data_IF_053371524086
#
_entry.id   IF_053371524086
#
_cell.length_a   1.000
_cell.length_b   1.000
_cell.length_c   1.000
_cell.angle_alpha   90.00
_cell.angle_beta   90.00
_cell.angle_gamma   90.00
#
_symmetry.space_group_name_H-M   'P 1'
#
loop_
_entity.id
_entity.type
_entity.pdbx_description
1 polymer ?
#
# COMPACT_ATOMS: atom_id res chain seq x y z
N UNK A 1 -10.00 -11.29 23.11
CA UNK A 1 -10.14 -11.89 22.16
C UNK A 1 -10.94 -10.82 20.77
N UNK A 2 -10.41 -9.96 20.23
CA UNK A 2 -10.59 -9.35 19.08
C UNK A 2 -10.59 -9.77 17.61
N UNK A 3 -12.36 -10.44 17.57
CA UNK A 3 -12.24 -10.89 15.40
C UNK A 3 -12.04 -9.60 14.90
N UNK A 4 -11.28 -10.28 13.60
CA UNK A 4 -11.21 -9.32 12.84
C UNK A 4 -11.96 -9.18 11.47
N UNK A 5 -12.49 -10.42 11.68
CA UNK A 5 -13.11 -10.73 10.01
C UNK A 5 -13.31 -12.20 10.36
N UNK A 6 -14.58 -12.89 9.52
CA UNK A 6 -15.73 -13.70 10.11
C UNK A 6 -16.33 -13.76 8.17
N UNK A 7 -15.34 -14.59 7.08
CA UNK A 7 -15.86 -14.33 5.90
C UNK A 7 -15.95 -16.08 5.61
N UNK A 8 -17.37 -16.10 4.85
CA UNK A 8 -17.46 -17.27 4.08
C UNK A 8 -16.96 -17.66 3.03
N UNK A 9 -15.63 -18.33 2.98
CA UNK A 9 -14.54 -18.74 1.88
C UNK A 9 -14.95 -19.48 0.95
N UNK A 10 -16.29 -20.22 0.84
CA UNK A 10 -16.40 -21.45 0.31
C UNK A 10 -17.64 -20.85 -0.96
N UNK A 11 -17.88 -19.08 -0.87
CA UNK A 11 -18.58 -18.79 -1.41
C UNK A 11 -17.95 -17.31 -2.54
N UNK A 12 -16.45 -17.44 -2.36
CA UNK A 12 -15.41 -16.82 -3.04
C UNK A 12 -15.04 -17.13 -4.02
N UNK A 13 -14.91 -16.34 -5.22
CA UNK A 13 -14.92 -16.48 -6.62
C UNK A 13 -13.55 -15.92 -6.43
N UNK A 14 -12.63 -16.00 -7.58
CA UNK A 14 -11.26 -15.57 -8.50
C UNK A 14 -11.99 -15.39 -9.72
N UNK A 15 -12.24 -14.62 -10.45
CA UNK A 15 -13.03 -14.99 -11.53
C UNK A 15 -14.15 -15.84 -11.55
N UNK A 16 -14.02 -16.62 -12.88
CA UNK A 16 -15.10 -18.15 -12.80
C UNK A 16 -14.91 -18.90 -11.80
N UNK A 17 -14.02 -18.79 -11.06
CA UNK A 17 -13.37 -20.25 -10.36
C UNK A 17 -13.61 -19.85 -8.84
N UNK A 18 -14.10 -20.49 -8.64
CA UNK A 18 -14.08 -20.46 -6.80
C UNK A 18 -13.11 -21.16 -6.30
N UNK A 19 -12.60 -19.95 -5.20
CA UNK A 19 -11.50 -20.30 -4.45
C UNK A 19 -11.51 -21.89 -3.21
N UNK A 20 -10.63 -22.45 -3.03
CA UNK A 20 -10.38 -23.76 -2.37
C UNK A 20 -11.02 -24.52 -3.11
N UNK A 21 -10.93 -24.75 -4.19
CA UNK A 21 -11.78 -25.74 -5.20
C UNK A 21 -11.58 -27.64 -4.51
N UNK A 22 -11.98 -28.40 -4.97
CA UNK A 22 -10.90 -29.78 -4.88
C UNK A 22 -10.45 -29.71 -6.25
N UNK A 23 -9.28 -30.51 -5.48
CA UNK A 23 -8.21 -31.07 -6.60
C UNK A 23 -9.10 -32.01 -7.68
N UNK A 24 -8.80 -31.87 -8.54
CA UNK A 24 -9.32 -32.29 -9.61
C UNK A 24 -8.74 -33.97 -10.10
N UNK A 25 -7.58 -34.12 -9.77
CA UNK A 25 -6.26 -35.31 -9.63
C UNK A 25 -6.66 -35.70 -8.54
N UNK A 26 -7.73 -36.34 -7.93
CA UNK A 26 -7.85 -36.95 -6.81
C UNK A 26 -8.48 -38.54 -7.58
N UNK A 27 -8.16 -39.66 -7.01
CA UNK A 27 -8.43 -40.51 -7.54
C UNK A 27 -10.35 -40.66 -6.59
N UNK A 28 -11.17 -40.96 -7.63
CA UNK A 28 -12.54 -40.44 -7.50
C UNK A 28 -13.92 -41.30 -6.25
N UNK A 29 -12.62 -41.67 -5.17
CA UNK A 29 -13.88 -41.99 -4.28
C UNK A 29 -14.01 -41.30 -2.69
N UNK A 30 -13.87 -39.76 -3.01
CA UNK A 30 -14.04 -38.46 -1.90
C UNK A 30 -14.59 -37.28 -2.50
N UNK A 31 -15.02 -37.40 -3.46
CA UNK A 31 -14.97 -35.33 -3.74
C UNK A 31 -16.60 -35.40 -3.54
N UNK A 32 -17.54 -36.19 -2.81
CA UNK A 32 -18.43 -35.62 -1.97
C UNK A 32 -18.06 -35.40 -0.52
N UNK A 33 -17.05 -35.57 0.16
CA UNK A 33 -16.74 -35.37 1.34
C UNK A 33 -16.48 -33.78 2.22
N UNK A 34 -16.97 -32.95 1.29
CA UNK A 34 -16.08 -31.54 1.53
C UNK A 34 -17.60 -30.41 1.11
N UNK A 35 -18.03 -30.83 0.00
CA UNK A 35 -19.12 -29.61 -0.91
C UNK A 35 -19.93 -29.00 0.58
N UNK A 36 -20.16 -29.93 1.15
CA UNK A 36 -21.31 -29.69 2.55
C UNK A 36 -20.66 -28.83 3.88
N UNK A 37 -19.38 -28.22 3.88
CA UNK A 37 -18.43 -27.89 4.74
C UNK A 37 -19.04 -26.49 4.52
N UNK A 38 -20.01 -25.51 4.83
CA UNK A 38 -19.69 -24.31 4.81
C UNK A 38 -18.35 -23.73 5.67
N UNK A 39 -17.10 -23.71 5.10
CA UNK A 39 -16.12 -23.12 5.37
C UNK A 39 -15.52 -21.67 5.81
N UNK A 40 -15.49 -21.29 6.82
CA UNK A 40 -15.95 -19.80 7.28
C UNK A 40 -14.30 -19.52 7.80
N UNK A 41 -13.40 -18.22 7.25
CA UNK A 41 -12.18 -18.03 7.69
C UNK A 41 -12.36 -16.38 8.77
N UNK A 42 -12.03 -17.27 10.18
CA UNK A 42 -12.23 -16.12 11.18
C UNK A 42 -11.00 -15.97 11.33
N UNK A 43 -10.20 -14.92 11.34
CA UNK A 43 -9.36 -14.32 11.58
C UNK A 43 -9.19 -13.39 12.59
N UNK A 44 -8.35 -13.68 14.20
CA UNK A 44 -8.27 -13.02 15.32
C UNK A 44 -6.86 -12.09 15.52
N UNK A 45 -7.12 -11.13 16.10
CA UNK A 45 -6.12 -10.23 16.45
C UNK A 45 -5.23 -10.87 17.20
N UNK A 46 -3.76 -11.10 16.96
CA UNK A 46 -3.04 -11.65 17.70
C UNK A 46 -2.53 -13.12 16.97
N UNK A 47 -3.28 -13.46 16.58
CA UNK A 47 -3.42 -15.11 16.01
C UNK A 47 -2.53 -15.47 14.90
N UNK A 48 -2.13 -16.28 14.90
CA UNK A 48 -0.82 -17.21 13.60
C UNK A 48 -1.63 -18.35 13.21
N UNK A 49 -1.80 -18.47 11.99
CA UNK A 49 -2.24 -18.97 11.29
C UNK A 49 -1.41 -20.08 9.82
N UNK A 50 -2.14 -21.02 9.54
CA UNK A 50 -1.35 -22.31 8.66
C UNK A 50 -2.59 -22.37 7.82
N UNK A 51 -2.27 -21.93 6.31
CA UNK A 51 -2.97 -22.11 5.74
C UNK A 51 -2.27 -23.01 4.97
N UNK A 52 -3.04 -24.55 4.84
CA UNK A 52 -2.43 -25.74 4.32
C UNK A 52 -3.45 -26.05 2.87
N UNK A 53 -2.46 -27.01 1.85
CA UNK A 53 -3.82 -27.58 0.70
C UNK A 53 -2.57 -27.89 -0.65
N UNK A 54 -2.71 -28.84 -0.86
CA UNK A 54 -2.30 -29.12 -2.28
C UNK A 54 -2.00 -27.63 -3.56
N UNK A 55 -0.81 -27.64 -4.13
CA UNK A 55 -0.70 -27.29 -4.97
C UNK A 55 -1.84 -26.96 -6.26
N UNK A 56 -2.11 -25.49 -6.57
CA UNK A 56 -3.64 -25.54 -7.11
C UNK A 56 -4.61 -25.02 -6.66
N UNK A 57 -5.16 -25.59 -5.23
CA UNK A 57 -6.32 -25.38 -4.76
C UNK A 57 -6.46 -23.61 -4.37
N UNK A 58 -5.65 -22.74 -4.71
CA UNK A 58 -5.82 -21.16 -4.72
C UNK A 58 -5.55 -20.84 -3.67
N UNK A 59 -4.38 -21.47 -2.65
CA UNK A 59 -3.47 -20.57 -1.69
C UNK A 59 -3.38 -19.47 -1.98
N UNK A 60 -2.50 -19.35 -2.76
CA UNK A 60 -1.73 -17.70 -3.37
C UNK A 60 -2.82 -16.76 -3.44
N UNK A 61 -4.32 -17.35 -4.34
CA UNK A 61 -4.84 -16.72 -4.66
C UNK A 61 -6.04 -16.13 -3.46
N UNK A 62 -6.16 -17.12 -2.26
CA UNK A 62 -6.59 -16.40 -1.18
C UNK A 62 -6.00 -15.10 -0.55
N UNK A 63 -4.27 -15.38 -0.35
CA UNK A 63 -3.41 -14.36 0.22
C UNK A 63 -3.40 -13.10 -0.64
N UNK A 64 -3.45 -13.26 -2.07
CA UNK A 64 -3.67 -11.93 -2.70
C UNK A 64 -5.06 -11.29 -2.15
N UNK A 65 -6.34 -11.69 -2.51
CA UNK A 65 -7.45 -11.44 -2.25
C UNK A 65 -7.59 -10.75 -0.56
N UNK A 66 -6.78 -10.92 0.52
CA UNK A 66 -6.45 -10.36 1.38
C UNK A 66 -6.11 -9.21 1.39
N UNK A 67 -4.70 -9.38 0.84
CA UNK A 67 -3.92 -8.39 0.37
C UNK A 67 -4.29 -6.95 0.25
N UNK A 68 -5.18 -7.65 -1.16
CA UNK A 68 -6.16 -6.27 -2.13
C UNK A 68 -7.15 -5.84 -1.44
N UNK A 69 -7.29 -6.14 -0.74
CA UNK A 69 -8.34 -6.19 0.42
C UNK A 69 -10.02 -6.62 -0.06
N UNK A 70 -10.19 -7.25 -1.14
CA UNK A 70 -11.34 -7.83 -2.20
C UNK A 70 -12.10 -8.63 -1.31
N UNK A 71 -11.95 -9.56 -0.01
CA UNK A 71 -12.94 -9.94 0.72
C UNK A 71 -14.08 -9.17 0.84
N UNK A 72 -15.46 -10.09 1.40
CA UNK A 72 -16.31 -9.37 1.43
C UNK A 72 -16.01 -8.85 2.94
N UNK A 73 -16.61 -7.85 3.72
CA UNK A 73 -16.46 -7.35 5.20
C UNK A 73 -15.12 -7.29 5.47
N UNK A 74 -13.94 -7.40 4.73
CA UNK A 74 -12.57 -6.88 4.89
C UNK A 74 -13.03 -6.02 5.98
N UNK A 75 -12.09 -5.65 7.16
CA UNK A 75 -12.15 -4.69 7.97
C UNK A 75 -10.96 -3.21 7.32
N UNK A 76 -11.39 -1.97 7.04
CA UNK A 76 -10.93 -1.15 6.83
C UNK A 76 -9.87 -0.24 7.48
N UNK A 77 -9.54 -0.42 8.71
CA UNK A 77 -8.45 -0.10 10.11
C UNK A 77 -7.94 -1.23 9.86
N UNK A 78 -7.82 -2.71 9.43
CA UNK A 78 -6.35 -3.43 9.28
C UNK A 78 -5.62 -2.82 8.03
N UNK A 79 -4.28 -3.15 7.99
CA UNK A 79 -3.64 -3.26 7.06
C UNK A 79 -2.81 -4.23 6.87
N UNK A 80 -2.80 -4.71 5.39
CA UNK A 80 -2.59 -6.21 4.95
C UNK A 80 -0.93 -5.85 4.61
N UNK A 81 -0.07 -6.70 4.53
CA UNK A 81 0.75 -6.86 3.85
C UNK A 81 1.15 -8.12 3.32
N UNK A 82 1.36 -8.18 2.28
CA UNK A 82 1.95 -9.39 1.12
C UNK A 82 2.94 -9.82 0.74
N UNK A 83 4.19 -10.93 1.77
CA UNK A 83 5.45 -11.63 0.65
C UNK A 83 4.47 -11.92 0.02
N UNK A 84 4.96 -11.61 -1.40
CA UNK A 84 5.11 -12.68 -2.17
C UNK A 84 6.34 -14.02 -2.28
N UNK A 85 5.94 -14.66 -2.81
CA UNK A 85 6.94 -16.01 -3.10
C UNK A 85 7.49 -15.36 -4.20
N UNK A 86 8.98 -15.92 -3.32
CA UNK A 86 10.34 -15.58 -4.75
C UNK A 86 10.39 -13.86 -5.01
N UNK A 87 9.78 -13.13 -4.19
CA UNK A 87 10.91 -12.13 -4.33
C UNK A 87 12.18 -11.55 -4.04
N UNK A 88 12.33 -11.64 -5.93
CA UNK A 88 13.68 -11.31 -6.26
C UNK A 88 14.46 -9.53 -5.50
N UNK A 89 15.50 -9.92 -5.12
CA UNK A 89 16.47 -9.14 -4.25
C UNK A 89 16.51 -7.89 -6.26
N UNK A 90 16.56 -6.81 -5.63
CA UNK A 90 16.67 -5.81 -7.01
C UNK A 90 18.27 -5.98 -7.39
N UNK A 91 18.93 -6.20 -8.39
CA UNK A 91 20.41 -6.52 -8.89
C UNK A 91 20.84 -5.38 -8.73
N UNK A 92 21.70 -5.85 -7.30
CA UNK A 92 22.67 -4.71 -7.15
C UNK A 92 22.40 -4.05 -5.31
N UNK A 93 21.12 -4.11 -5.59
CA UNK A 93 20.71 -3.84 -3.84
C UNK A 93 21.25 -4.80 -2.50
N UNK A 94 21.54 -4.01 -2.00
CA UNK A 94 21.95 -4.86 -0.31
C UNK A 94 20.59 -5.16 0.36
N UNK A 95 20.62 -6.08 0.99
CA UNK A 95 19.52 -6.71 1.60
C UNK A 95 18.89 -5.34 2.24
N UNK A 96 19.50 -4.77 2.83
CA UNK A 96 18.66 -3.60 3.37
C UNK A 96 18.82 -2.59 2.85
N UNK A 97 19.18 -2.33 1.39
CA UNK A 97 18.73 -1.33 0.80
C UNK A 97 17.04 -1.96 0.14
N UNK A 98 17.28 -2.91 -0.24
CA UNK A 98 15.73 -3.43 -0.68
C UNK A 98 14.68 -3.29 0.25
N UNK A 99 15.28 -3.54 1.52
CA UNK A 99 13.60 -3.42 2.72
C UNK A 99 13.59 -2.17 2.67
N UNK A 100 14.50 -0.82 2.71
CA UNK A 100 14.43 0.53 3.57
C UNK A 100 13.97 0.93 1.79
N UNK A 101 13.62 0.51 0.15
CA UNK A 101 13.31 1.03 -0.52
C UNK A 101 11.55 0.17 -1.05
N UNK A 102 11.69 -0.92 -0.03
CA UNK A 102 9.52 -1.89 -0.20
C UNK A 102 9.42 -1.08 0.36
N UNK A 103 9.46 0.85 0.82
CA UNK A 103 7.93 1.11 1.47
C UNK A 103 7.68 2.40 0.90
N UNK A 104 6.83 1.88 -0.08
CA UNK A 104 6.88 3.08 -1.25
C UNK A 104 5.67 4.19 -0.54
N UNK A 105 4.82 3.79 0.66
CA UNK A 105 4.51 4.93 1.05
C UNK A 105 5.56 6.00 1.76
N UNK A 106 6.27 5.61 2.89
CA UNK A 106 7.78 6.35 3.05
C UNK A 106 8.33 7.43 1.59
N UNK A 107 8.70 6.41 0.63
CA UNK A 107 9.17 7.25 -0.48
C UNK A 107 8.58 8.31 -0.50
N UNK A 108 6.87 7.80 -1.57
CA UNK A 108 6.16 8.90 -1.60
C UNK A 108 5.87 10.43 -0.51
N UNK A 109 5.61 10.20 0.53
CA UNK A 109 6.10 11.05 1.49
C UNK A 109 7.16 12.24 1.06
N UNK A 110 8.22 11.55 1.19
CA UNK A 110 9.55 12.06 1.23
C UNK A 110 9.49 13.46 -0.34
N UNK A 111 9.31 12.39 -1.02
CA UNK A 111 9.23 13.33 -2.20
C UNK A 111 8.12 14.17 -2.48
N UNK A 112 6.99 14.09 -1.68
CA UNK A 112 5.89 15.63 -1.54
C UNK A 112 6.74 16.47 -0.59
N UNK A 113 7.54 16.07 0.17
CA UNK A 113 8.05 16.85 0.95
C UNK A 113 8.84 17.70 0.76
N UNK A 114 10.16 17.19 -0.37
CA UNK A 114 10.96 17.91 -1.54
C UNK A 114 10.13 18.78 -2.24
N UNK A 115 9.61 18.53 -2.51
CA UNK A 115 8.54 19.09 -3.67
C UNK A 115 8.11 20.47 -2.88
N UNK A 116 6.99 20.26 -1.90
CA UNK A 116 6.40 21.34 -1.22
C UNK A 116 8.15 22.51 -0.70
N UNK A 117 8.93 21.82 -0.30
CA UNK A 117 10.17 22.79 -0.03
C UNK A 117 10.58 23.33 -1.14
N UNK A 118 10.90 23.11 -1.92
CA UNK A 118 11.06 23.64 -3.59
C UNK A 118 10.66 24.49 -4.01
N UNK A 119 8.77 24.38 -3.64
CA UNK A 119 8.17 25.87 -3.90
C UNK A 119 8.17 26.54 -3.19
N UNK A 120 8.35 26.42 -1.69
CA UNK A 120 8.58 27.30 -1.06
C UNK A 120 9.51 28.34 -1.39
N UNK A 121 11.18 27.84 -1.59
CA UNK A 121 12.22 28.19 -1.85
C UNK A 121 11.85 29.42 -3.28
N UNK A 122 10.77 28.99 -4.22
CA UNK A 122 10.76 29.54 -5.35
C UNK A 122 10.05 31.00 -5.47
N UNK A 123 8.74 30.61 -4.31
CA UNK A 123 8.16 31.78 -3.99
C UNK A 123 8.58 32.98 -2.84
N UNK A 124 9.56 32.49 -2.54
CA UNK A 124 11.05 33.35 -1.59
C UNK A 124 11.55 34.22 -2.35
N UNK A 125 11.80 34.39 -3.77
CA UNK A 125 12.31 34.87 -4.42
C UNK A 125 12.06 35.91 -5.52
N UNK A 126 10.81 35.62 -5.49
CA UNK A 126 10.17 36.80 -6.19
C UNK A 126 9.41 38.22 -5.49
N UNK A 127 10.17 38.41 -4.11
CA UNK A 127 9.26 39.26 -3.61
C UNK A 127 10.23 40.74 -3.18
N UNK A 128 11.25 40.39 -3.56
CA UNK A 128 12.51 41.67 -4.07
C UNK A 128 12.81 41.88 -5.28
N UNK A 129 12.11 43.38 -5.58
CA UNK A 129 12.60 44.40 -6.65
C UNK A 129 11.01 44.45 -7.40
N UNK A 130 11.66 45.92 -7.11
CA UNK A 130 11.07 46.98 -7.59
C UNK A 130 10.68 48.35 -6.84
N UNK A 131 11.67 49.84 -6.95
CA UNK A 131 11.70 50.48 -6.07
C UNK A 131 12.93 51.20 -6.69
N UNK A 132 13.59 51.76 -7.79
CA UNK A 132 14.53 52.72 -8.08
C UNK A 132 13.86 53.84 -8.54
N UNK A 133 13.62 54.69 -8.77
CA UNK A 133 12.78 56.06 -9.13
C UNK A 133 13.58 57.41 -8.82
N UNK A 134 14.15 57.68 -9.27
CA UNK A 134 14.94 59.11 -9.01
C UNK A 134 13.92 60.44 -9.30
N UNK A 135 14.38 61.40 -7.92
CA UNK A 135 13.75 62.30 -7.98
C UNK A 135 14.66 63.58 -8.23
N UNK A 136 15.36 63.79 -9.41
CA UNK A 136 16.20 64.96 -9.40
C UNK A 136 15.98 66.26 -8.79
N UNK A 137 16.22 67.09 -8.01
CA UNK A 137 16.72 68.48 -8.71
C UNK A 137 15.51 69.53 -7.56
N UNK A 138 16.20 70.55 -6.96
CA UNK A 138 16.27 71.90 -7.06
C UNK A 138 15.29 72.16 -5.52
N UNK A 139 16.12 73.01 -4.64
CA UNK A 139 15.92 74.39 -4.50
C UNK A 139 17.08 75.02 -4.05
N UNK A 140 16.97 76.14 -4.24
CA UNK A 140 18.37 77.24 -3.66
C UNK A 140 18.17 77.88 -2.44
N UNK A 141 19.11 77.87 -2.07
CA UNK A 141 19.59 79.39 -1.38
C UNK A 141 19.02 79.52 0.12
N UNK A 142 19.85 79.76 1.20
CA UNK A 142 20.56 81.28 2.05
C UNK A 142 21.37 80.73 2.95
N UNK A 143 22.61 81.88 2.34
CA UNK A 143 23.12 82.07 3.08
C UNK A 143 22.93 83.61 4.35
N UNK A 144 23.01 83.63 5.22
CA UNK A 144 23.22 84.69 6.11
C UNK A 144 22.89 84.03 7.92
N UNK A 145 23.46 85.24 8.28
CA UNK A 145 24.50 85.08 9.85
C UNK A 145 23.59 84.91 11.07
#
# INVERSE_FOLDING_TARGET
MVLLCDVPVHELTAGDKQLLQPSRNWPMHQAQCYAHLKCGLKLVAGARYLLLGKNGCGKSTLLRAIHERTLPDWPSHVTTHLVAQGSPLPPGDTPLEAVLGADEREAGLLAEAEMIERAMEEETFDGEGEGEGDDDGDDDGDDGE
#
